data_IF_619348978549
#
_entry.id   IF_619348978549
#
_cell.length_a   1.000
_cell.length_b   1.000
_cell.length_c   1.000
_cell.angle_alpha   90.00
_cell.angle_beta   90.00
_cell.angle_gamma   90.00
#
_symmetry.space_group_name_H-M   'P 1'
#
loop_
_entity.id
_entity.type
_entity.pdbx_description
1 polymer ?
#
# COMPACT_ATOMS: atom_id res chain seq x y z
N UNK A 1 -31.66 1.68 -32.39
CA UNK A 1 -31.32 0.49 -31.36
C UNK A 1 -29.62 0.87 -31.12
N UNK A 2 -30.07 1.04 -29.40
CA UNK A 2 -28.83 1.62 -28.72
C UNK A 2 -27.62 0.62 -29.13
N UNK A 3 -26.73 0.49 -29.38
CA UNK A 3 -25.36 -0.31 -29.04
C UNK A 3 -24.74 -0.04 -27.92
N UNK A 4 -25.26 -0.74 -26.60
CA UNK A 4 -24.60 -0.92 -25.48
C UNK A 4 -22.99 -1.83 -25.82
N UNK A 5 -22.00 -0.96 -26.05
CA UNK A 5 -20.96 -1.53 -26.03
C UNK A 5 -20.67 -1.51 -24.29
N UNK A 6 -20.93 -2.99 -23.85
CA UNK A 6 -20.12 -3.13 -22.93
C UNK A 6 -18.94 -3.08 -22.60
N UNK A 7 -18.25 -2.16 -21.91
CA UNK A 7 -16.74 -2.37 -21.98
C UNK A 7 -16.27 -3.28 -21.73
N UNK A 8 -15.36 -4.14 -22.61
CA UNK A 8 -15.02 -5.27 -22.15
C UNK A 8 -13.99 -5.24 -21.47
N UNK A 9 -14.40 -5.44 -20.08
CA UNK A 9 -13.52 -6.02 -18.92
C UNK A 9 -12.53 -7.07 -19.40
N UNK A 10 -11.32 -6.96 -18.65
CA UNK A 10 -10.89 -8.88 -18.20
C UNK A 10 -9.87 -8.57 -17.05
N UNK A 11 -9.78 -9.48 -16.35
CA UNK A 11 -9.65 -9.67 -14.88
C UNK A 11 -7.91 -9.88 -14.79
N UNK A 12 -7.17 -9.15 -14.00
CA UNK A 12 -5.65 -8.96 -13.90
C UNK A 12 -5.42 -9.37 -12.40
N UNK A 13 -4.44 -9.68 -12.33
CA UNK A 13 -3.34 -9.87 -11.00
C UNK A 13 -2.87 -8.63 -10.89
N UNK A 14 -3.05 -8.09 -9.55
CA UNK A 14 -1.90 -6.64 -9.04
C UNK A 14 -1.34 -6.95 -8.27
N UNK A 15 -0.36 -7.51 -7.90
CA UNK A 15 0.45 -7.59 -6.89
C UNK A 15 1.30 -6.01 -6.29
N UNK A 16 1.67 -6.15 -5.14
CA UNK A 16 2.12 -4.57 -4.64
C UNK A 16 3.16 -4.56 -3.30
N UNK A 17 3.79 -4.17 -2.64
CA UNK A 17 4.56 -4.23 -1.35
C UNK A 17 3.89 -2.93 -1.04
N UNK A 18 3.47 -2.88 0.32
CA UNK A 18 3.43 -1.90 0.97
C UNK A 18 4.67 -1.42 2.21
N UNK A 19 5.17 -0.62 2.25
CA UNK A 19 6.06 -0.13 2.87
C UNK A 19 6.13 1.21 4.27
N UNK A 20 5.76 0.90 5.04
CA UNK A 20 5.77 1.84 6.13
C UNK A 20 6.62 2.18 6.67
N UNK A 21 7.21 3.63 7.42
CA UNK A 21 8.10 4.24 8.34
C UNK A 21 7.51 4.69 9.28
N UNK A 22 8.12 4.44 10.68
CA UNK A 22 7.56 4.82 11.88
C UNK A 22 8.35 5.72 12.11
N UNK A 23 8.36 6.74 13.44
CA UNK A 23 9.65 7.53 13.89
C UNK A 23 9.00 7.99 15.15
N UNK A 24 9.45 7.82 16.26
CA UNK A 24 9.12 8.78 17.47
C UNK A 24 10.15 9.21 18.28
N UNK A 25 10.29 10.31 19.21
CA UNK A 25 11.04 10.89 20.26
C UNK A 25 10.25 10.39 21.71
N UNK A 26 11.08 9.37 22.24
CA UNK A 26 10.89 8.90 23.68
C UNK A 26 12.00 9.58 24.62
N UNK A 27 11.43 9.31 25.54
CA UNK A 27 12.02 9.92 26.83
C UNK A 27 12.03 8.45 27.42
N UNK A 28 13.83 8.21 27.71
CA UNK A 28 13.97 6.78 28.89
C UNK A 28 14.91 7.01 29.49
N UNK A 29 14.83 5.67 30.78
CA UNK A 29 15.83 6.14 31.53
C UNK A 29 17.27 6.37 31.25
N UNK A 30 18.29 6.40 32.07
CA UNK A 30 19.53 7.14 31.53
C UNK A 30 20.25 5.93 31.16
N UNK A 31 19.67 4.71 32.18
CA UNK A 31 20.85 3.46 31.77
C UNK A 31 19.91 2.69 31.16
N UNK A 32 19.26 3.35 30.04
CA UNK A 32 18.23 2.60 28.63
C UNK A 32 19.20 1.59 27.82
N UNK A 33 19.26 0.78 27.54
CA UNK A 33 20.10 -0.23 26.67
C UNK A 33 19.09 -0.87 25.34
N UNK A 34 19.19 -0.33 24.24
CA UNK A 34 17.96 -1.30 23.48
C UNK A 34 18.21 -2.47 22.81
N UNK A 35 19.34 -3.03 23.39
CA UNK A 35 19.59 -4.30 22.77
C UNK A 35 18.95 -5.36 23.83
N UNK A 36 18.95 -4.55 25.14
CA UNK A 36 18.96 -5.58 26.43
C UNK A 36 16.95 -5.37 26.44
N UNK A 37 16.12 -4.92 25.43
CA UNK A 37 14.47 -4.62 26.04
C UNK A 37 13.40 -5.08 24.60
N UNK A 38 12.74 -5.42 24.78
CA UNK A 38 12.00 -5.98 23.55
C UNK A 38 10.91 -4.57 23.01
N UNK A 39 11.75 -4.17 22.18
CA UNK A 39 10.92 -2.83 21.77
C UNK A 39 9.87 -3.03 20.74
N UNK A 40 9.71 -4.50 20.25
CA UNK A 40 8.54 -5.16 19.28
C UNK A 40 7.45 -4.85 19.87
N UNK A 41 6.95 -5.21 21.38
CA UNK A 41 5.73 -5.17 22.28
C UNK A 41 5.64 -3.48 22.39
N UNK A 42 6.46 -3.12 22.94
CA UNK A 42 6.94 -1.66 23.98
C UNK A 42 6.46 -0.90 22.80
N UNK A 43 6.75 -0.44 21.51
CA UNK A 43 6.53 0.66 20.78
C UNK A 43 4.91 0.20 20.54
N UNK A 44 4.36 -1.07 20.36
CA UNK A 44 2.68 -1.04 20.20
C UNK A 44 2.42 0.03 21.60
N UNK A 45 2.47 -0.05 22.97
CA UNK A 45 1.84 0.68 24.10
C UNK A 45 2.12 2.31 23.80
N UNK A 46 2.72 2.78 22.95
CA UNK A 46 2.88 4.64 22.49
C UNK A 46 1.60 4.81 22.18
N UNK A 47 1.07 6.36 22.36
CA UNK A 47 0.17 6.70 21.98
C UNK A 47 -0.11 7.14 20.71
N UNK A 48 1.28 7.50 20.07
CA UNK A 48 1.41 7.52 18.76
C UNK A 48 1.88 6.84 18.23
N UNK A 49 1.51 6.40 17.17
CA UNK A 49 2.00 5.42 16.14
C UNK A 49 3.32 5.75 15.36
N UNK A 50 3.95 6.66 15.17
CA UNK A 50 4.79 7.31 15.16
C UNK A 50 4.93 7.44 13.33
N UNK A 51 3.83 7.02 12.90
CA UNK A 51 3.85 7.22 11.04
C UNK A 51 4.27 8.47 10.28
N UNK A 52 5.21 8.03 9.57
CA UNK A 52 6.21 9.16 8.99
C UNK A 52 4.94 9.13 7.63
N UNK A 53 5.26 8.08 6.90
CA UNK A 53 4.98 7.73 5.52
C UNK A 53 4.65 6.10 5.07
N UNK A 54 3.47 6.42 4.28
CA UNK A 54 3.59 4.92 3.74
C UNK A 54 3.95 5.01 2.36
N UNK A 55 4.37 4.08 1.63
CA UNK A 55 4.78 3.60 -0.35
C UNK A 55 4.09 2.15 -0.19
N UNK A 56 3.59 2.53 -1.55
CA UNK A 56 3.12 1.77 -2.30
C UNK A 56 4.66 1.04 -3.59
N UNK A 57 5.39 0.06 -3.10
CA UNK A 57 6.23 -0.25 -3.99
C UNK A 57 6.45 -1.86 -4.77
N UNK A 58 7.00 -1.66 -5.30
CA UNK A 58 7.10 -3.08 -6.44
C UNK A 58 5.62 -3.59 -7.19
N UNK A 59 5.08 -2.89 -7.52
CA UNK A 59 3.76 -2.91 -8.51
C UNK A 59 4.04 -3.85 -9.57
N UNK A 60 3.46 -4.63 -9.66
CA UNK A 60 3.45 -6.03 -10.30
C UNK A 60 1.96 -6.35 -11.05
N UNK A 61 2.08 -6.11 -12.72
CA UNK A 61 0.61 -6.78 -13.25
C UNK A 61 1.03 -7.90 -14.22
N UNK A 62 -0.11 -8.72 -13.56
CA UNK A 62 -0.09 -10.15 -14.41
C UNK A 62 -1.64 -10.22 -15.15
N UNK A 63 -2.07 -11.34 -16.09
CA UNK A 63 -3.44 -11.33 -16.37
C UNK A 63 -3.95 -12.61 -15.46
N UNK A 64 -4.83 -12.83 -14.95
CA UNK A 64 -5.33 -13.74 -14.18
C UNK A 64 -5.78 -15.12 -14.60
N UNK A 65 -5.80 -16.41 -14.45
CA UNK A 65 -5.66 -17.33 -15.09
C UNK A 65 -7.36 -17.76 -15.78
N UNK A 66 -8.01 -17.14 -14.64
CA UNK A 66 -9.26 -17.32 -15.36
C UNK A 66 -10.08 -15.88 -15.42
N UNK A 67 -10.99 -15.41 -16.02
CA UNK A 67 -11.34 -14.25 -16.30
C UNK A 67 -12.89 -14.58 -15.40
N UNK A 68 -12.90 -13.35 -14.34
CA UNK A 68 -13.98 -13.51 -13.04
C UNK A 68 -14.81 -12.14 -13.28
N UNK A 69 -15.68 -12.31 -13.47
CA UNK A 69 -16.77 -11.02 -13.58
C UNK A 69 -17.29 -10.50 -12.43
N UNK A 70 -16.90 -11.14 -11.54
CA UNK A 70 -17.35 -10.50 -10.15
C UNK A 70 -16.24 -9.61 -9.66
N UNK A 71 -14.74 -9.79 -9.91
CA UNK A 71 -13.69 -8.98 -9.55
C UNK A 71 -14.16 -7.28 -9.06
N UNK A 72 -13.52 -6.75 -8.14
CA UNK A 72 -13.67 -5.16 -8.56
C UNK A 72 -13.45 -4.57 -9.46
N UNK A 73 -13.94 -3.48 -10.49
CA UNK A 73 -13.80 -2.58 -10.90
C UNK A 73 -12.59 -1.78 -10.90
N UNK A 74 -11.62 -1.38 -11.51
CA UNK A 74 -10.63 -0.61 -10.98
C UNK A 74 -10.02 0.35 -12.38
N UNK A 75 -10.40 1.15 -12.07
CA UNK A 75 -9.81 2.33 -13.34
C UNK A 75 -9.01 3.23 -12.94
N UNK A 76 -7.71 3.37 -12.58
CA UNK A 76 -6.66 4.21 -11.82
C UNK A 76 -6.60 5.62 -13.18
N UNK A 77 -6.01 6.98 -12.39
CA UNK A 77 -6.33 7.41 -13.72
C UNK A 77 -4.89 7.18 -14.77
N UNK A 78 -4.73 7.40 -15.76
CA UNK A 78 -3.92 7.03 -16.83
C UNK A 78 -2.97 8.36 -16.38
N UNK A 79 -1.63 8.14 -16.97
CA UNK A 79 -0.47 9.25 -16.53
C UNK A 79 -0.70 9.89 -18.12
N UNK A 80 -0.87 11.39 -17.73
CA UNK A 80 -0.97 12.48 -19.02
C UNK A 80 0.81 11.87 -19.52
N UNK A 81 0.69 12.38 -20.84
CA UNK A 81 1.85 12.18 -21.59
C UNK A 81 3.07 13.22 -20.72
N UNK A 82 3.06 13.78 -19.56
CA UNK A 82 3.83 14.65 -18.70
C UNK A 82 4.35 13.88 -17.53
N UNK A 83 3.65 12.94 -17.14
CA UNK A 83 4.20 12.22 -15.77
C UNK A 83 3.33 12.64 -14.61
N UNK A 84 2.30 13.71 -15.04
CA UNK A 84 1.79 14.57 -13.96
C UNK A 84 0.47 14.52 -13.25
N UNK A 85 -0.06 13.68 -12.69
CA UNK A 85 -1.34 13.46 -12.33
C UNK A 85 -2.38 14.25 -13.15
N UNK A 86 -3.27 14.24 -13.57
CA UNK A 86 -4.48 14.88 -14.45
C UNK A 86 -5.35 14.99 -13.17
#
# INVERSE_FOLDING_TARGET
>A
MSNHVEPQTKTIVITWVEESRHQTVVRVPLDFDAEERDLADGLAELSSDGSQWLQRSQIEVSDAAEDDPTAEYFDPPRYDDQGVRA
#
